data_IF_657165204414
#
_entry.id   IF_657165204414
#
_cell.length_a   1.000
_cell.length_b   1.000
_cell.length_c   1.000
_cell.angle_alpha   90.00
_cell.angle_beta   90.00
_cell.angle_gamma   90.00
#
_symmetry.space_group_name_H-M   'P 1'
#
loop_
_entity.id
_entity.type
_entity.pdbx_description
1 polymer ?
#
# COMPACT_ATOMS: atom_id res chain seq x y z
N UNK A 1 0.43 -23.65 -6.36
CA UNK A 1 0.95 -22.91 -4.81
C UNK A 1 2.01 -21.88 -5.47
N UNK A 2 2.02 -20.55 -5.87
CA UNK A 2 2.86 -19.63 -6.40
C UNK A 2 3.40 -18.61 -5.29
N UNK A 3 5.09 -19.27 -5.42
CA UNK A 3 5.61 -17.96 -4.47
C UNK A 3 6.55 -17.00 -5.32
N UNK A 4 6.48 -16.08 -4.41
CA UNK A 4 7.43 -14.68 -5.02
C UNK A 4 8.17 -14.93 -3.71
N UNK A 5 9.58 -14.84 -4.20
CA UNK A 5 10.87 -14.41 -3.00
C UNK A 5 10.54 -12.98 -2.89
N UNK A 6 11.59 -12.13 -1.57
CA UNK A 6 11.33 -10.88 -1.83
C UNK A 6 12.36 -10.34 -2.52
N UNK A 7 13.61 -11.13 -2.67
CA UNK A 7 14.72 -10.71 -3.09
C UNK A 7 14.45 -10.72 -5.04
N UNK A 8 13.24 -11.70 -5.34
CA UNK A 8 12.85 -11.27 -6.81
C UNK A 8 11.78 -10.42 -6.86
N UNK A 9 10.91 -9.53 -5.85
CA UNK A 9 9.87 -8.96 -5.89
C UNK A 9 9.98 -7.67 -7.10
N UNK A 10 8.95 -7.69 -7.69
CA UNK A 10 9.49 -6.70 -9.23
C UNK A 10 8.87 -5.34 -8.54
N UNK A 11 9.72 -4.24 -8.49
CA UNK A 11 8.87 -2.87 -8.55
C UNK A 11 7.92 -2.74 -9.23
N UNK A 12 6.66 -1.37 -8.60
CA UNK A 12 6.08 -0.81 -10.08
C UNK A 12 5.73 0.08 -9.41
N UNK A 13 5.29 0.97 -10.16
CA UNK A 13 4.89 2.51 -10.03
C UNK A 13 3.48 3.24 -9.69
N UNK A 14 3.02 3.41 -8.74
CA UNK A 14 2.12 4.26 -8.07
C UNK A 14 1.46 5.54 -8.57
N UNK A 15 0.42 5.74 -8.67
CA UNK A 15 0.55 7.24 -9.25
C UNK A 15 0.64 7.98 -7.46
N UNK A 16 0.94 9.22 -8.12
CA UNK A 16 0.76 10.22 -6.56
C UNK A 16 1.26 10.05 -5.34
N UNK A 17 2.85 8.88 -5.34
CA UNK A 17 3.25 8.14 -4.57
C UNK A 17 4.91 8.82 -4.72
N UNK A 18 5.77 8.71 -3.59
CA UNK A 18 6.63 9.79 -3.52
C UNK A 18 7.38 9.44 -2.44
N UNK A 19 9.02 9.38 -3.06
CA UNK A 19 10.11 8.96 -1.97
C UNK A 19 10.08 7.44 -1.22
N UNK A 20 9.18 6.34 -1.81
CA UNK A 20 9.12 5.28 -1.47
C UNK A 20 9.47 4.16 -3.02
N UNK A 21 9.30 3.06 -2.28
CA UNK A 21 9.53 1.70 -2.99
C UNK A 21 8.51 0.81 -3.07
N UNK A 22 7.60 0.51 -4.38
CA UNK A 22 6.47 -0.61 -4.11
C UNK A 22 6.83 -1.37 -5.00
N UNK A 23 6.87 -2.78 -4.15
CA UNK A 23 7.39 -4.14 -4.87
C UNK A 23 5.95 -5.22 -4.88
N UNK A 24 5.79 -5.64 -6.22
CA UNK A 24 4.58 -6.66 -6.40
C UNK A 24 5.28 -8.08 -5.88
N UNK A 25 3.88 -8.40 -4.91
CA UNK A 25 4.47 -9.54 -3.84
C UNK A 25 3.46 -10.44 -4.98
N UNK A 26 2.13 -10.52 -4.85
CA UNK A 26 1.36 -11.32 -5.51
C UNK A 26 0.20 -10.76 -6.35
N UNK A 27 -0.14 -11.30 -7.94
CA UNK A 27 -0.69 -10.32 -8.40
C UNK A 27 -0.39 -9.98 -9.67
N UNK A 28 -1.11 -9.50 -10.90
CA UNK A 28 -0.70 -8.53 -11.92
C UNK A 28 0.33 -9.53 -12.76
N UNK A 29 1.90 -9.33 -12.71
CA UNK A 29 2.81 -9.52 -13.37
C UNK A 29 3.44 -10.71 -12.48
N UNK A 30 3.28 -10.89 -11.30
CA UNK A 30 3.83 -11.69 -10.47
C UNK A 30 2.83 -12.59 -10.51
N UNK A 31 1.58 -12.86 -10.80
CA UNK A 31 0.89 -13.96 -10.97
C UNK A 31 0.13 -14.23 -9.76
N UNK A 32 -0.18 -15.26 -9.90
CA UNK A 32 -1.22 -15.38 -8.31
C UNK A 32 -2.79 -15.66 -8.10
N UNK A 33 -2.88 -14.67 -7.19
CA UNK A 33 -4.39 -14.41 -6.76
C UNK A 33 -5.09 -14.07 -7.65
N UNK A 34 -6.98 -14.50 -7.78
CA UNK A 34 -7.70 -13.85 -9.00
C UNK A 34 -8.14 -13.19 -9.07
N UNK A 35 -8.76 -12.66 -7.68
CA UNK A 35 -9.40 -11.82 -7.18
C UNK A 35 -9.05 -10.49 -6.38
N UNK A 36 -7.67 -10.57 -6.23
CA UNK A 36 -7.01 -9.39 -5.46
C UNK A 36 -5.48 -9.81 -5.87
N UNK A 37 -4.70 -8.39 -5.23
CA UNK A 37 -2.96 -8.65 -5.59
C UNK A 37 -2.50 -8.19 -3.85
N UNK A 38 -1.27 -8.06 -3.61
CA UNK A 38 -0.83 -7.60 -2.65
C UNK A 38 0.85 -7.13 -2.58
N UNK A 39 0.78 -5.87 -2.46
CA UNK A 39 2.17 -5.11 -2.65
C UNK A 39 3.18 -5.04 -1.33
N UNK A 40 4.60 -4.70 -1.67
CA UNK A 40 4.56 -4.12 -0.42
C UNK A 40 5.46 -3.13 -0.76
N UNK A 41 4.87 -2.38 0.25
CA UNK A 41 5.49 -0.40 0.37
C UNK A 41 6.35 -0.49 0.99
N UNK A 42 7.99 0.32 0.60
CA UNK A 42 8.93 1.03 1.63
C UNK A 42 8.78 2.33 1.54
N UNK A 43 8.26 3.23 2.33
CA UNK A 43 8.53 4.59 2.49
C UNK A 43 9.93 5.02 3.21
N UNK A 44 10.35 5.95 2.75
CA UNK A 44 11.65 6.88 3.79
C UNK A 44 11.03 7.61 4.40
N UNK A 45 11.68 7.89 5.15
CA UNK A 45 11.44 9.06 6.09
C UNK A 45 11.24 10.28 5.16
N UNK A 46 9.79 11.09 5.51
CA UNK A 46 9.00 12.20 4.50
C UNK A 46 8.72 11.82 3.29
N UNK A 47 8.44 10.23 3.20
CA UNK A 47 7.89 9.37 2.36
C UNK A 47 6.59 9.53 2.04
N UNK A 48 5.58 9.56 1.56
CA UNK A 48 4.39 9.13 1.18
C UNK A 48 3.62 9.04 -0.06
N UNK A 49 2.20 9.11 -0.16
CA UNK A 49 1.19 8.57 -1.23
C UNK A 49 0.30 9.47 -0.96
N UNK A 50 -0.28 10.17 -1.68
CA UNK A 50 -2.10 11.12 -1.90
C UNK A 50 -1.70 12.21 -1.39
N UNK A 51 -2.52 13.33 -1.03
CA UNK A 51 -3.87 12.75 -1.10
C UNK A 51 -4.34 12.24 -2.32
N UNK A 52 -5.51 11.14 -2.35
CA UNK A 52 -6.05 10.38 -3.56
C UNK A 52 -7.22 9.67 -2.82
N UNK A 53 -8.00 9.41 -3.86
CA UNK A 53 -9.06 8.44 -3.44
C UNK A 53 -9.39 7.73 -4.69
N UNK A 54 -9.61 6.50 -4.50
CA UNK A 54 -10.01 5.32 -5.56
C UNK A 54 -11.34 4.57 -5.20
N UNK A 55 -11.84 3.82 -6.46
CA UNK A 55 -13.25 3.26 -6.12
C UNK A 55 -12.87 2.01 -5.24
N UNK A 56 -11.83 1.71 -5.71
CA UNK A 56 -11.87 0.53 -4.88
C UNK A 56 -11.01 0.21 -3.47
N UNK A 57 -11.96 -0.30 -2.46
CA UNK A 57 -11.18 -0.65 -1.06
C UNK A 57 -9.87 -1.19 -1.06
N UNK A 58 -9.19 -1.00 -0.06
CA UNK A 58 -7.94 -1.13 0.11
C UNK A 58 -8.03 -2.04 1.72
N UNK A 59 -6.66 -2.58 1.98
CA UNK A 59 -6.25 -2.90 3.63
C UNK A 59 -5.10 -2.44 3.19
N UNK A 60 -4.20 -1.87 4.24
CA UNK A 60 -2.78 -1.58 4.41
C UNK A 60 -2.50 -2.63 5.85
N UNK A 61 -1.34 -2.92 6.02
CA UNK A 61 -0.80 -3.67 7.34
C UNK A 61 0.87 -3.37 7.48
N UNK A 62 0.87 -2.41 8.55
CA UNK A 62 2.24 -1.67 8.46
C UNK A 62 3.02 -3.28 9.13
N UNK A 63 3.88 -3.27 8.45
CA UNK A 63 4.96 -4.55 8.99
C UNK A 63 6.46 -3.84 9.81
N UNK A 64 6.79 -2.64 9.68
CA UNK A 64 7.54 -2.39 10.10
C UNK A 64 7.74 -0.80 10.25
N UNK A 65 8.03 -0.10 11.24
CA UNK A 65 7.86 1.35 11.29
C UNK A 65 6.81 2.07 11.70
N UNK A 66 6.50 2.99 11.28
CA UNK A 66 5.15 3.78 11.71
C UNK A 66 4.82 4.42 10.17
N UNK A 67 3.45 4.50 10.22
CA UNK A 67 2.95 5.33 9.20
C UNK A 67 1.86 6.28 9.62
N UNK A 68 2.02 7.95 9.22
CA UNK A 68 0.58 8.30 9.36
C UNK A 68 -0.47 8.32 8.41
N UNK A 69 -2.12 7.98 8.37
CA UNK A 69 -2.91 8.19 7.85
C UNK A 69 -3.48 8.71 8.28
N UNK A 70 -4.49 9.22 6.86
CA UNK A 70 -4.96 10.36 7.11
C UNK A 70 -6.23 10.45 6.32
N UNK A 71 -7.39 10.47 6.66
CA UNK A 71 -8.60 10.33 5.64
C UNK A 71 -9.16 11.85 6.12
N UNK A 72 -10.52 12.53 5.48
CA UNK A 72 -10.71 13.94 5.65
C UNK A 72 -11.29 14.02 7.41
N UNK A 73 -11.94 12.99 7.99
CA UNK A 73 -12.23 12.46 8.74
C UNK A 73 -11.35 12.62 10.55
N UNK A 74 -10.08 11.51 10.07
CA UNK A 74 -9.44 11.96 10.91
C UNK A 74 -7.96 11.30 10.85
N UNK A 75 -6.95 11.44 11.25
CA UNK A 75 -5.74 11.40 11.09
C UNK A 75 -5.24 10.14 12.36
N UNK A 76 -4.75 9.38 11.87
CA UNK A 76 -4.21 8.10 13.09
C UNK A 76 -2.73 7.68 12.73
N UNK A 77 -1.62 6.59 13.31
CA UNK A 77 -0.40 6.21 13.37
C UNK A 77 -0.71 5.21 13.58
N UNK A 78 -0.32 4.83 12.41
CA UNK A 78 -0.33 2.53 12.54
C UNK A 78 1.20 2.05 12.53
N UNK A 79 1.09 1.02 13.92
CA UNK A 79 2.49 0.84 14.02
C UNK A 79 2.54 -0.43 13.69
N UNK A 80 3.70 -1.06 13.79
CA UNK A 80 3.87 -2.66 13.07
C UNK A 80 3.16 -3.55 13.55
N UNK A 81 2.11 -4.38 12.96
CA UNK A 81 0.89 -5.13 13.38
C UNK A 81 -0.43 -4.55 13.29
N UNK A 82 -0.36 -3.41 12.94
CA UNK A 82 -1.64 -2.43 13.18
C UNK A 82 -2.17 -2.61 11.55
N UNK A 83 -3.34 -2.32 11.30
CA UNK A 83 -4.12 -2.46 10.17
C UNK A 83 -5.30 -1.41 9.75
N UNK A 84 -5.37 -1.13 8.66
CA UNK A 84 -6.72 -0.03 8.51
C UNK A 84 -7.29 -0.87 7.08
N UNK A 85 -8.50 -0.41 6.86
CA UNK A 85 -9.32 -0.87 5.62
C UNK A 85 -9.94 0.92 5.01
N UNK A 86 -9.45 1.15 4.39
CA UNK A 86 -9.69 2.56 3.31
C UNK A 86 -10.93 2.09 2.44
N UNK A 87 -12.11 2.29 2.41
CA UNK A 87 -13.36 2.16 1.60
C UNK A 87 -13.44 2.70 0.13
N UNK A 88 -13.48 1.84 -0.58
CA UNK A 88 -13.53 2.28 -1.72
C UNK A 88 -14.65 4.03 -1.65
N UNK A 89 -13.75 5.10 -2.49
CA UNK A 89 -14.10 6.47 -2.56
C UNK A 89 -13.67 7.21 -1.91
N UNK A 90 -12.92 6.71 -0.34
CA UNK A 90 -12.49 7.24 0.96
C UNK A 90 -10.96 7.94 0.25
N UNK A 91 -11.14 9.33 0.28
CA UNK A 91 -9.45 9.87 0.13
C UNK A 91 -8.71 9.35 1.00
N UNK A 92 -7.57 9.43 1.22
CA UNK A 92 -6.42 9.09 2.05
C UNK A 92 -4.75 9.64 1.60
N UNK A 93 -4.32 9.93 2.77
CA UNK A 93 -3.16 10.32 2.62
C UNK A 93 -2.09 9.22 3.45
N UNK A 94 -0.92 8.87 3.16
CA UNK A 94 -0.08 8.17 3.97
C UNK A 94 1.37 8.97 3.51
N UNK A 95 2.01 9.41 5.22
CA UNK A 95 2.62 10.16 5.25
C UNK A 95 4.03 9.03 6.15
N UNK A 96 5.42 9.06 6.02
CA UNK A 96 6.35 8.35 6.74
C UNK A 96 6.84 9.83 7.96
N UNK A 97 6.18 9.96 8.80
CA UNK A 97 6.35 11.19 9.77
C UNK A 97 7.85 11.23 10.39
N UNK A 98 8.37 9.94 10.42
CA UNK A 98 9.48 9.47 11.23
C UNK A 98 10.82 9.54 10.87
N UNK A 99 11.55 8.92 11.07
CA UNK A 99 13.24 8.66 10.90
C UNK A 99 13.99 7.45 10.47
N UNK A 100 13.26 6.56 9.98
CA UNK A 100 13.20 5.20 10.09
C UNK A 100 12.32 4.63 8.99
N UNK A 101 12.63 3.82 7.88
CA UNK A 101 12.08 3.27 7.12
C UNK A 101 10.45 2.46 7.31
N UNK A 102 9.78 2.82 7.24
CA UNK A 102 8.23 2.32 7.14
C UNK A 102 8.10 0.93 6.16
N UNK A 103 7.39 0.40 6.20
CA UNK A 103 7.26 -0.98 5.34
C UNK A 103 5.31 -1.37 5.84
N UNK A 104 4.53 -1.42 4.62
CA UNK A 104 3.65 -1.78 4.63
C UNK A 104 2.66 -2.59 3.63
N UNK A 105 1.81 -3.35 3.85
CA UNK A 105 1.59 -4.31 3.06
C UNK A 105 0.29 -3.73 2.71
N UNK A 106 -0.26 -4.25 1.46
CA UNK A 106 -1.11 -3.37 0.36
C UNK A 106 -2.32 -4.77 0.24
N UNK A 107 -2.97 -4.75 0.45
CA UNK A 107 -4.21 -5.76 -0.27
C UNK A 107 -4.93 -4.98 -0.91
N UNK A 108 -5.31 -4.93 -2.22
CA UNK A 108 -6.39 -4.36 -3.01
C UNK A 108 -6.93 -5.98 -3.99
N UNK A 109 -8.72 -5.63 -4.36
CA UNK A 109 -9.20 -6.07 -5.25
C UNK A 109 -8.28 -6.06 -6.71
N UNK A 110 -8.64 -6.43 -7.83
CA UNK A 110 -7.91 -5.84 -9.32
C UNK A 110 -9.11 -5.00 -9.75
N UNK A 111 -8.73 -3.70 -10.26
CA UNK A 111 -9.35 -3.00 -10.71
C UNK A 111 -10.57 -3.65 -11.82
N UNK A 112 -12.20 -3.10 -12.14
CA UNK A 112 -12.84 -3.74 -12.69
C UNK A 112 -12.29 -3.19 -14.41
N UNK A 113 -12.10 -4.54 -15.19
CA UNK A 113 -12.00 -4.18 -16.38
C UNK A 113 -13.06 -3.54 -17.47
N UNK A 114 -12.52 -2.65 -18.04
CA UNK A 114 -13.29 -1.45 -18.68
C UNK A 114 -14.37 -2.95 -19.71
N UNK A 115 -15.84 -2.99 -20.18
CA UNK A 115 -16.70 -3.84 -20.71
C UNK A 115 -15.85 -4.00 -22.56
#
# INVERSE_FOLDING_TARGET
MKVTRFAEAQPYVAPNHYDMCSLRLQGFEAEGPKSFWTGLSHFLPGGGAGPDASPLEKVYVVLAGELSVATPDQEIVLRAMDSCCIPGGEAREIRNKGNAVASMLVVMPYPESAP
#
